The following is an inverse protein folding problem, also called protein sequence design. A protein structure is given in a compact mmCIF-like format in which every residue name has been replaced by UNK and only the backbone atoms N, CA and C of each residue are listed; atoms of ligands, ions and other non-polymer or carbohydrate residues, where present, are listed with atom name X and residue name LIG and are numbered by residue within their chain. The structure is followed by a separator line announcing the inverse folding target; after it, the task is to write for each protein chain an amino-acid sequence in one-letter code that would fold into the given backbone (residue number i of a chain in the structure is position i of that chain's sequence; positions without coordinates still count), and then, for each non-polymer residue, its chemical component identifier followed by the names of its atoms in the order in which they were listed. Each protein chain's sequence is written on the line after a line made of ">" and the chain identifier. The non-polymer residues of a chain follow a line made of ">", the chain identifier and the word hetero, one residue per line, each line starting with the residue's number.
data_IF_331426156549
#
_entry.id   IF_331426156549
#
_cell.length_a   1.000
_cell.length_b   1.000
_cell.length_c   1.000
_cell.angle_alpha   90.00
_cell.angle_beta   90.00
_cell.angle_gamma   90.00
#
_symmetry.space_group_name_H-M   'P 1'
#
loop_
_entity.id
_entity.type
_entity.pdbx_description
1 polymer ?
#
# COMPACT_ATOMS: atom_id res chain seq x y z
N UNK A 1 -9.76 -23.63 2.98
CA UNK A 1 -9.14 -22.37 2.39
C UNK A 1 -9.08 -21.17 3.55
N UNK A 2 -7.87 -21.44 3.96
CA UNK A 2 -8.06 -20.62 5.22
C UNK A 2 -7.44 -19.32 4.90
N UNK A 3 -8.62 -18.36 5.20
CA UNK A 3 -8.43 -17.12 5.77
C UNK A 3 -7.60 -16.59 6.22
N UNK A 4 -6.56 -16.03 5.50
CA UNK A 4 -5.55 -15.52 5.87
C UNK A 4 -6.11 -14.30 6.04
N UNK A 5 -6.67 -13.88 7.71
CA UNK A 5 -7.23 -12.74 8.26
C UNK A 5 -6.18 -11.50 7.90
N UNK A 6 -6.58 -10.96 7.00
CA UNK A 6 -5.90 -9.45 6.19
C UNK A 6 -5.30 -8.77 7.36
N UNK A 7 -3.53 -8.64 6.74
CA UNK A 7 -3.01 -8.37 8.42
C UNK A 7 -3.35 -7.19 8.79
N UNK A 8 -4.20 -5.93 8.07
CA UNK A 8 -4.91 -5.10 8.42
C UNK A 8 -5.97 -4.84 8.94
N UNK A 9 -6.37 -5.96 9.15
CA UNK A 9 -8.01 -5.94 10.36
C UNK A 9 -7.37 -6.98 11.61
N UNK A 10 -6.05 -7.42 11.50
CA UNK A 10 -5.24 -7.47 12.75
C UNK A 10 -4.90 -6.50 13.55
N UNK A 11 -3.97 -5.70 12.54
CA UNK A 11 -3.90 -4.30 13.23
C UNK A 11 -4.77 -3.24 13.67
N UNK A 12 -6.05 -3.55 12.86
CA UNK A 12 -7.23 -2.42 13.57
C UNK A 12 -8.03 -3.06 14.66
N UNK A 13 -7.60 -4.55 14.73
CA UNK A 13 -8.12 -5.06 16.02
C UNK A 13 -7.60 -5.01 17.12
N UNK A 14 -6.54 -4.81 16.84
CA UNK A 14 -5.02 -4.88 18.27
C UNK A 14 -5.05 -3.29 18.90
N UNK A 15 -5.09 -2.31 18.02
CA UNK A 15 -5.54 -0.61 17.91
C UNK A 15 -6.78 -0.42 19.19
N UNK A 16 -8.00 -1.01 18.52
CA UNK A 16 -9.38 -0.93 18.93
C UNK A 16 -8.94 -2.06 20.26
N UNK A 17 -8.09 -3.16 20.83
CA UNK A 17 -8.19 -3.46 21.89
C UNK A 17 -7.20 -2.42 22.86
N UNK A 18 -6.19 -2.21 22.14
CA UNK A 18 -5.46 -1.17 23.24
C UNK A 18 -6.20 0.26 23.48
N UNK A 19 -6.70 0.78 22.72
CA UNK A 19 -7.90 1.95 23.20
C UNK A 19 -8.70 1.68 24.25
N UNK A 20 -9.53 0.47 24.36
CA UNK A 20 -10.18 -0.45 24.73
C UNK A 20 -9.45 0.16 26.25
N UNK A 21 -8.58 -0.53 26.64
CA UNK A 21 -7.30 -0.95 27.90
C UNK A 21 -6.74 0.85 28.08
N UNK A 22 -6.92 1.82 27.14
CA UNK A 22 -6.23 2.65 28.00
C UNK A 22 -7.66 3.65 28.80
N UNK A 23 -8.99 3.45 27.72
CA UNK A 23 -10.18 4.23 28.61
C UNK A 23 -10.53 3.02 29.94
N UNK A 24 -10.25 2.39 29.63
CA UNK A 24 -10.69 1.44 31.44
C UNK A 24 -9.64 1.95 32.35
N UNK A 25 -8.28 1.97 32.33
CA UNK A 25 -7.07 2.77 33.00
C UNK A 25 -7.66 3.80 33.17
N UNK A 26 -7.60 4.75 32.78
CA UNK A 26 -7.59 6.36 32.80
C UNK A 26 -9.48 6.89 33.30
N UNK A 27 -10.29 5.50 32.82
CA UNK A 27 -12.00 6.15 33.24
C UNK A 27 -12.27 7.12 32.53
N UNK A 28 -11.93 7.55 31.35
CA UNK A 28 -11.81 8.85 30.25
C UNK A 28 -12.01 7.82 29.11
N UNK A 29 -12.99 8.65 28.20
CA UNK A 29 -13.26 7.90 26.59
C UNK A 29 -12.22 9.16 25.66
N UNK A 30 -11.53 8.06 24.92
CA UNK A 30 -10.65 8.63 23.98
C UNK A 30 -11.61 9.04 22.65
N UNK A 31 -12.85 9.49 22.23
CA UNK A 31 -13.68 9.61 21.52
C UNK A 31 -12.80 9.82 19.88
N UNK A 32 -11.53 11.38 20.28
CA UNK A 32 -10.88 11.55 19.20
C UNK A 32 -10.04 10.53 18.45
N UNK A 33 -9.63 9.73 19.81
CA UNK A 33 -8.71 8.37 18.99
C UNK A 33 -9.56 7.03 18.50
N UNK A 34 -11.05 7.03 19.00
CA UNK A 34 -11.90 6.05 17.78
C UNK A 34 -12.06 6.40 16.35
N UNK A 35 -11.98 7.96 16.76
CA UNK A 35 -12.62 8.74 14.75
C UNK A 35 -11.57 8.43 14.34
N UNK A 36 -10.45 8.63 15.03
CA UNK A 36 -8.71 8.41 13.96
C UNK A 36 -8.34 6.93 13.36
N UNK A 37 -8.87 6.14 14.42
CA UNK A 37 -8.49 4.41 13.97
C UNK A 37 -9.70 4.02 13.43
N UNK A 38 -10.95 4.44 13.31
CA UNK A 38 -11.93 4.21 12.38
C UNK A 38 -12.10 4.92 10.78
N UNK A 39 -10.95 6.02 10.75
CA UNK A 39 -10.50 7.06 9.38
C UNK A 39 -9.19 6.08 9.03
N UNK A 40 -8.91 5.82 9.62
CA UNK A 40 -7.50 4.58 9.14
C UNK A 40 -8.19 3.22 8.76
N UNK A 41 -8.84 2.82 9.42
CA UNK A 41 -9.50 1.64 8.57
C UNK A 41 -10.29 1.52 7.25
N UNK A 42 -10.75 2.32 7.19
CA UNK A 42 -11.63 2.87 6.21
C UNK A 42 -10.85 3.42 5.05
N UNK A 43 -9.55 4.12 4.98
CA UNK A 43 -8.64 4.89 4.25
C UNK A 43 -7.43 3.02 3.45
N UNK A 44 -7.41 2.35 4.33
CA UNK A 44 -7.06 1.45 4.13
C UNK A 44 -7.18 0.01 3.41
N UNK A 45 -8.66 0.11 3.64
CA UNK A 45 -9.42 -0.36 2.66
C UNK A 45 -10.07 0.18 1.43
N UNK A 46 -10.08 1.17 1.23
CA UNK A 46 -9.80 1.97 -0.39
C UNK A 46 -9.15 1.42 -1.08
N UNK A 47 -10.33 0.66 -2.28
CA UNK A 47 -9.30 0.30 -3.41
C UNK A 47 -10.49 1.17 -5.00
N UNK A 48 -9.41 1.59 -5.53
CA UNK A 48 -10.49 2.16 -6.27
C UNK A 48 -11.33 0.84 -7.55
N UNK A 49 -12.60 1.54 -7.29
CA UNK A 49 -13.94 0.81 -7.50
C UNK A 49 -13.49 0.34 -9.22
N UNK A 50 -13.48 -0.86 -9.65
CA UNK A 50 -13.24 -1.33 -11.56
C UNK A 50 -14.16 -0.16 -12.11
N UNK A 51 -13.79 0.55 -13.33
CA UNK A 51 -14.92 1.54 -14.03
C UNK A 51 -16.09 0.86 -14.93
N UNK A 52 -17.26 0.14 -14.29
CA UNK A 52 -18.21 -0.46 -14.85
C UNK A 52 -18.28 -0.30 -16.29
N UNK A 53 -18.11 1.14 -16.45
CA UNK A 53 -18.47 1.15 -17.91
C UNK A 53 -17.24 1.23 -18.92
N UNK A 54 -17.41 0.64 -20.05
CA UNK A 54 -15.86 0.77 -21.17
C UNK A 54 -16.32 2.16 -21.11
N UNK A 55 -15.12 3.35 -20.92
CA UNK A 55 -15.17 4.50 -22.05
C UNK A 55 -14.38 4.50 -23.39
N UNK A 56 -14.95 5.56 -23.92
CA UNK A 56 -14.69 5.97 -25.43
C UNK A 56 -13.37 6.40 -25.60
N UNK A 57 -13.07 6.83 -26.83
CA UNK A 57 -11.13 7.56 -26.49
C UNK A 57 -11.68 8.79 -26.05
N UNK A 58 -12.49 9.96 -26.07
CA UNK A 58 -12.69 10.83 -25.70
C UNK A 58 -12.95 11.24 -24.30
N UNK A 59 -13.55 10.23 -24.05
CA UNK A 59 -14.04 9.85 -22.47
C UNK A 59 -12.48 9.62 -21.45
N UNK A 60 -11.62 8.68 -22.60
CA UNK A 60 -10.67 8.11 -21.94
C UNK A 60 -9.67 9.57 -21.68
N UNK A 61 -9.10 10.26 -22.95
CA UNK A 61 -8.27 11.40 -22.99
C UNK A 61 -8.42 12.49 -21.86
N UNK A 62 -10.26 12.68 -21.36
CA UNK A 62 -10.17 13.40 -20.60
C UNK A 62 -10.03 12.79 -18.88
N UNK A 63 -10.03 11.51 -18.99
CA UNK A 63 -9.97 10.97 -17.73
C UNK A 63 -8.55 11.12 -17.41
N UNK A 64 -7.75 10.90 -18.68
CA UNK A 64 -6.12 11.39 -18.37
C UNK A 64 -5.45 12.65 -18.18
N UNK A 65 -6.25 13.05 -19.12
CA UNK A 65 -6.06 15.07 -18.62
C UNK A 65 -6.44 15.70 -17.32
N UNK A 66 -7.35 14.62 -16.56
CA UNK A 66 -7.96 15.09 -15.20
C UNK A 66 -6.84 14.45 -14.38
N UNK A 67 -6.42 13.03 -14.43
CA UNK A 67 -5.17 12.33 -13.48
C UNK A 67 -3.77 13.26 -13.59
N UNK A 68 -3.69 13.78 -14.75
CA UNK A 68 -2.69 14.77 -15.43
C UNK A 68 -2.32 15.37 -13.81
N UNK A 69 -3.34 16.60 -13.86
CA UNK A 69 -3.75 17.54 -13.30
C UNK A 69 -3.88 17.07 -11.62
N UNK A 70 -4.22 16.09 -11.57
CA UNK A 70 -4.06 15.51 -10.09
C UNK A 70 -2.77 15.15 -9.90
N UNK A 71 -1.72 14.53 -10.68
CA UNK A 71 -0.56 14.24 -10.74
C UNK A 71 0.49 15.31 -10.18
N UNK A 72 0.27 16.70 -10.59
CA UNK A 72 0.81 17.66 -10.46
C UNK A 72 0.62 18.34 -9.55
N UNK A 73 -0.58 18.20 -9.01
CA UNK A 73 -1.38 18.79 -7.42
C UNK A 73 -0.13 17.28 -6.73
N UNK A 74 -0.81 16.83 -6.80
CA UNK A 74 0.15 15.69 -6.03
C UNK A 74 1.58 16.00 -5.57
N UNK A 75 2.41 16.20 -6.80
CA UNK A 75 4.00 16.56 -7.02
C UNK A 75 3.91 17.43 -5.76
N UNK A 76 3.54 18.75 -6.77
CA UNK A 76 3.75 20.42 -5.87
C UNK A 76 3.38 19.83 -3.85
N UNK A 77 2.52 19.23 -3.43
CA UNK A 77 2.29 18.54 -2.38
C UNK A 77 3.46 18.00 -1.54
N UNK A 78 3.99 17.21 -2.12
CA UNK A 78 5.09 16.40 -1.89
C UNK A 78 6.45 17.20 -1.99
N UNK A 79 6.88 17.79 -2.52
CA UNK A 79 7.28 18.57 -2.95
C UNK A 79 7.52 20.04 -2.11
N UNK A 80 6.76 20.24 -1.34
CA UNK A 80 6.28 21.05 -0.46
C UNK A 80 6.64 20.50 1.06
N UNK A 81 5.96 19.43 1.41
CA UNK A 81 6.41 18.48 2.35
C UNK A 81 7.39 18.08 2.70
N UNK A 82 8.50 17.53 1.35
CA UNK A 82 10.00 17.11 1.10
C UNK A 82 10.80 18.57 1.60
N UNK A 83 10.75 19.59 1.34
CA UNK A 83 11.31 20.72 1.48
C UNK A 83 11.04 21.28 2.94
N UNK A 84 10.12 21.29 3.30
CA UNK A 84 9.54 21.68 4.89
C UNK A 84 9.74 20.47 6.34
N UNK A 85 10.09 19.13 5.70
CA UNK A 85 10.46 18.33 6.50
C UNK A 85 11.57 17.00 6.55
N UNK A 86 12.55 17.14 6.81
CA UNK A 86 13.85 16.22 6.24
C UNK A 86 13.55 14.54 6.40
N UNK A 87 12.99 14.53 7.74
CA UNK A 87 12.10 13.68 8.34
C UNK A 87 11.06 12.43 6.88
N UNK A 88 10.11 13.26 6.81
CA UNK A 88 9.56 12.86 5.72
C UNK A 88 10.03 12.66 4.34
N UNK A 89 10.84 13.77 3.94
CA UNK A 89 11.87 13.54 2.49
C UNK A 89 12.40 11.90 2.77
N UNK A 90 13.09 11.82 3.95
CA UNK A 90 14.02 10.51 4.09
C UNK A 90 12.93 9.01 4.22
N UNK A 91 12.02 9.32 5.01
CA UNK A 91 10.87 7.97 4.72
C UNK A 91 10.46 7.92 3.24
N UNK A 92 9.97 9.10 2.66
CA UNK A 92 9.60 9.39 1.11
C UNK A 92 10.53 8.49 0.24
N UNK A 93 11.84 9.41 0.53
CA UNK A 93 12.84 8.58 -0.78
C UNK A 93 13.12 6.86 -0.17
N UNK A 94 13.27 6.44 0.80
CA UNK A 94 13.27 5.06 1.57
C UNK A 94 12.28 4.02 0.63
N UNK A 95 10.99 4.53 0.68
CA UNK A 95 9.56 3.84 0.36
C UNK A 95 10.02 3.79 -1.11
N UNK A 96 10.37 4.82 -1.61
CA UNK A 96 10.60 5.12 -3.32
C UNK A 96 11.58 3.90 -3.53
N UNK A 97 12.55 3.99 -2.95
CA UNK A 97 13.48 3.04 -3.64
C UNK A 97 12.94 1.76 -3.06
N UNK A 98 12.15 1.53 -2.50
CA UNK A 98 10.95 -0.24 -1.99
C UNK A 98 10.19 -0.37 -3.67
N UNK A 99 9.26 0.62 -3.50
CA UNK A 99 8.00 0.83 -4.58
C UNK A 99 8.35 1.19 -6.05
N UNK A 100 9.30 1.76 -6.42
CA UNK A 100 9.59 1.73 -7.98
C UNK A 100 10.22 0.97 -8.23
N UNK A 101 10.93 0.21 -8.15
CA UNK A 101 10.84 -1.34 -9.21
C UNK A 101 9.79 -1.99 -9.35
N UNK A 102 9.04 -2.09 -8.34
CA UNK A 102 7.89 -2.68 -8.18
C UNK A 102 6.65 -2.27 -9.40
N UNK A 103 6.67 -1.03 -9.13
CA UNK A 103 5.60 0.21 -10.07
C UNK A 103 6.02 -0.07 -11.82
N UNK A 104 7.57 -0.21 -11.82
CA UNK A 104 8.16 0.47 -13.67
C UNK A 104 8.11 -0.78 -13.69
N UNK A 105 8.20 -2.14 -13.28
CA UNK A 105 8.30 -3.44 -13.92
C UNK A 105 7.67 -4.16 -14.99
N UNK A 106 7.87 -4.28 -15.99
CA UNK A 106 7.23 -4.89 -16.78
C UNK A 106 6.44 -6.24 -16.45
N UNK A 107 6.03 -6.84 -17.40
CA UNK A 107 4.56 -7.74 -17.09
C UNK A 107 5.69 -8.94 -16.69
N UNK A 108 6.97 -8.85 -17.56
CA UNK A 108 7.59 -10.06 -17.58
C UNK A 108 8.61 -10.16 -15.75
N UNK A 109 9.23 -9.12 -15.87
CA UNK A 109 9.79 -8.33 -14.45
C UNK A 109 8.56 -8.93 -13.54
N UNK A 110 7.28 -8.17 -13.73
CA UNK A 110 6.40 -8.57 -12.10
C UNK A 110 6.36 -10.66 -12.12
N UNK A 111 6.38 -11.24 -13.15
CA UNK A 111 6.41 -12.58 -12.91
C UNK A 111 7.41 -12.84 -11.58
N UNK A 112 8.55 -12.67 -12.05
CA UNK A 112 10.00 -13.01 -10.87
C UNK A 112 9.47 -12.37 -9.33
N UNK A 113 8.24 -11.28 -8.93
CA UNK A 113 8.06 -11.12 -7.89
C UNK A 113 6.97 -12.27 -7.24
N UNK A 114 6.27 -12.74 -7.77
CA UNK A 114 5.67 -13.93 -7.04
C UNK A 114 6.41 -15.24 -6.76
N UNK A 115 7.73 -15.44 -6.94
CA UNK A 115 8.30 -16.26 -6.39
C UNK A 115 8.73 -16.41 -4.94
N UNK A 116 7.97 -17.08 -4.03
CA UNK A 116 7.69 -17.50 -2.89
C UNK A 116 9.05 -18.22 -2.86
N UNK A 117 9.74 -17.50 -1.82
CA UNK A 117 10.82 -18.05 -0.95
C UNK A 117 10.81 -19.33 -0.61
N UNK A 118 10.67 -20.44 -1.23
CA UNK A 118 10.75 -21.55 -0.66
C UNK A 118 10.60 -23.23 -1.36
N UNK A 119 11.14 -22.84 -2.64
CA UNK A 119 11.68 -24.18 -3.58
C UNK A 119 12.90 -23.97 -3.90
N UNK A 120 14.02 -24.27 -2.56
CA UNK A 120 15.35 -24.18 -3.10
C UNK A 120 15.26 -25.75 -3.25
N UNK A 121 14.86 -26.80 -3.73
CA UNK A 121 15.29 -27.51 -4.33
C UNK A 121 16.18 -27.86 -4.65
N UNK A 122 17.21 -27.86 -4.18
CA UNK A 122 18.85 -28.69 -4.34
C UNK A 122 18.80 -28.89 -5.93
N UNK A 123 19.47 -28.39 -6.71
CA UNK A 123 20.14 -28.92 -7.65
C UNK A 123 21.32 -30.00 -7.25
N UNK A 124 21.00 -30.80 -7.05
CA UNK A 124 22.03 -31.76 -6.84
C UNK A 124 22.30 -32.53 -8.16
N UNK A 125 23.65 -32.20 -8.66
CA UNK A 125 24.66 -32.44 -9.75
C UNK A 125 23.79 -34.11 -9.90
N UNK A 126 23.48 -34.43 -11.28
CA UNK A 126 23.79 -35.51 -12.06
C UNK A 126 24.09 -35.49 -13.18
N UNK A 127 25.76 -35.79 -12.86
CA UNK A 127 26.78 -36.45 -14.14
C UNK A 127 25.89 -37.46 -14.19
N UNK A 128 25.37 -37.72 -15.59
CA UNK A 128 25.16 -38.86 -16.42
C UNK A 128 26.21 -39.04 -17.23
N UNK A 129 26.96 -39.95 -17.06
CA UNK A 129 27.84 -40.85 -17.86
C UNK A 129 27.44 -40.18 -19.38
N UNK A 130 28.20 -39.86 -20.74
CA UNK A 130 28.63 -41.33 -21.84
C UNK A 130 30.03 -41.31 -22.46
#
# INVERSE_FOLDING_TARGET
>A
MAEEGKPDAQLFQLLSNLLQQVESLTNQEEVELRSKIEALGLEVTKVPSRSTRPLNEMEIAKELDKLSAKLDDVDEMISSTMASDPQVRSILSGTADVWLPVITATSEERSKFSVVPGDNSTQTEEENSK
#
